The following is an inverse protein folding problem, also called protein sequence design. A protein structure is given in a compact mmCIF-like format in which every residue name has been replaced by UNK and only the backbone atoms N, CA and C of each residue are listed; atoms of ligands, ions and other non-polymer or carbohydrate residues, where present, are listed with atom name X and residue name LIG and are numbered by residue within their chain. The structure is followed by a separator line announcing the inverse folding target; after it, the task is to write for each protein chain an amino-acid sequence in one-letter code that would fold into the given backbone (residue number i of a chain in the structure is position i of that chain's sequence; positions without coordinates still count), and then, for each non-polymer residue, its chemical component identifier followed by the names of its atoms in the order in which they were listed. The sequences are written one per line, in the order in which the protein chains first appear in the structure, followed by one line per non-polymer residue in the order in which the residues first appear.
data_IF_800728958427
#
_entry.id   IF_800728958427
#
_cell.length_a   1.000
_cell.length_b   1.000
_cell.length_c   1.000
_cell.angle_alpha   90.00
_cell.angle_beta   90.00
_cell.angle_gamma   90.00
#
_symmetry.space_group_name_H-M   'P 1'
#
loop_
_entity.id
_entity.type
_entity.pdbx_description
1 polymer ?
#
# COMPACT_ATOMS: atom_id res chain seq x y z
N UNK A 1 8.82 0.51 -0.97
CA UNK A 1 7.68 2.24 -0.92
C UNK A 1 7.79 3.33 0.37
N UNK A 2 7.38 4.77 0.08
CA UNK A 2 7.19 5.57 1.22
C UNK A 2 6.10 5.37 1.58
N UNK A 3 5.38 5.49 3.13
CA UNK A 3 4.22 5.76 3.14
C UNK A 3 3.26 6.70 2.31
N UNK A 4 3.89 7.91 1.65
CA UNK A 4 3.21 8.60 0.75
C UNK A 4 2.85 7.97 -0.56
N UNK A 5 3.97 7.24 -1.15
CA UNK A 5 3.61 6.57 -1.85
C UNK A 5 2.60 5.35 -1.73
N UNK A 6 2.66 4.77 -0.80
CA UNK A 6 1.15 3.85 -0.06
C UNK A 6 0.16 4.46 -0.19
N UNK A 7 -0.04 5.52 0.47
CA UNK A 7 -0.83 6.24 0.46
C UNK A 7 -2.32 6.92 -0.67
N UNK A 8 -1.09 6.70 -2.24
CA UNK A 8 -1.81 7.35 -2.98
C UNK A 8 -2.31 5.97 -3.91
N UNK A 9 -1.51 4.90 -3.75
CA UNK A 9 -2.37 3.74 -4.05
C UNK A 9 -3.68 3.35 -3.17
N UNK A 10 -3.53 3.70 -2.01
CA UNK A 10 -4.80 3.40 -0.91
C UNK A 10 -5.87 4.52 -1.04
N UNK A 11 -5.82 5.55 -1.59
CA UNK A 11 -6.47 6.79 -1.79
C UNK A 11 -6.80 7.59 -0.24
N UNK A 12 -5.69 6.88 0.61
CA UNK A 12 -5.93 8.06 1.82
C UNK A 12 -4.90 9.01 2.36
N UNK A 13 -4.64 9.47 3.24
CA UNK A 13 -3.55 10.51 3.75
C UNK A 13 -2.43 9.37 4.38
N UNK A 14 -1.24 9.95 4.12
CA UNK A 14 0.18 9.64 4.32
C UNK A 14 0.04 9.52 6.14
N UNK A 15 -0.91 10.40 6.48
CA UNK A 15 -0.59 9.88 8.25
C UNK A 15 -1.36 9.42 8.23
N UNK A 16 -2.13 8.21 8.23
CA UNK A 16 -3.00 7.26 8.60
C UNK A 16 -2.12 6.18 7.94
N UNK A 17 -1.18 5.76 6.98
CA UNK A 17 -0.80 5.10 6.68
C UNK A 17 0.55 5.02 7.72
N UNK A 18 1.01 6.27 7.85
CA UNK A 18 2.01 6.15 9.07
C UNK A 18 1.59 5.32 10.57
N UNK A 19 0.44 6.26 11.00
CA UNK A 19 -0.34 5.76 12.10
C UNK A 19 -0.61 3.70 12.29
N UNK A 20 -0.82 3.54 10.61
CA UNK A 20 -1.00 1.71 10.83
C UNK A 20 0.43 1.62 11.15
N UNK A 21 1.52 1.67 10.34
CA UNK A 21 2.52 1.09 10.34
C UNK A 21 3.16 1.10 12.18
N UNK A 22 3.01 2.58 12.84
CA UNK A 22 3.27 2.82 14.26
C UNK A 22 2.38 1.30 15.33
N UNK A 23 1.11 1.53 14.92
CA UNK A 23 0.68 0.33 15.58
C UNK A 23 0.64 -0.88 14.83
N UNK A 24 1.64 -1.33 14.24
CA UNK A 24 1.71 -2.60 13.86
C UNK A 24 0.51 -3.58 12.58
N UNK A 25 -0.36 -2.74 12.42
CA UNK A 25 -1.04 -2.79 11.65
C UNK A 25 -0.56 -3.58 9.73
N UNK A 26 0.46 -3.40 9.43
CA UNK A 26 1.04 -3.19 8.13
C UNK A 26 1.91 -4.17 8.06
N UNK A 27 1.83 -5.13 7.42
CA UNK A 27 2.32 -6.40 7.28
C UNK A 27 4.24 -6.05 6.53
N UNK A 28 4.91 -6.22 7.57
CA UNK A 28 6.45 -5.94 6.54
C UNK A 28 6.70 -4.52 6.58
N UNK A 29 6.24 -4.18 7.14
CA UNK A 29 6.41 -2.02 7.11
C UNK A 29 7.91 -2.24 8.54
N UNK A 30 8.57 -1.42 7.88
CA UNK A 30 10.27 -0.94 8.57
C UNK A 30 9.92 0.53 8.85
N UNK A 31 10.52 0.74 9.77
CA UNK A 31 10.98 2.07 10.47
C UNK A 31 12.60 1.92 9.94
N UNK A 32 13.42 2.84 9.35
CA UNK A 32 14.23 3.32 8.81
C UNK A 32 15.18 4.18 10.20
N UNK A 33 16.49 4.26 10.56
CA UNK A 33 16.77 4.76 11.42
C UNK A 33 16.72 6.08 11.09
N UNK A 34 16.19 6.99 9.98
CA UNK A 34 16.22 8.29 9.63
C UNK A 34 14.43 8.86 9.84
N UNK A 35 14.06 7.63 10.32
CA UNK A 35 12.44 7.87 10.94
C UNK A 35 11.68 7.54 9.84
N UNK A 36 12.16 7.41 8.89
CA UNK A 36 11.24 7.25 7.56
C UNK A 36 10.77 5.30 7.49
N UNK A 37 9.34 5.10 7.36
CA UNK A 37 8.73 4.01 6.64
C UNK A 37 9.24 3.15 5.56
N UNK A 38 9.47 1.99 5.28
CA UNK A 38 9.56 1.47 4.01
C UNK A 38 8.34 0.44 4.05
N UNK A 39 7.44 0.41 2.99
CA UNK A 39 6.52 -0.51 2.69
C UNK A 39 6.66 -1.17 2.07
N UNK A 40 6.60 -3.09 1.48
CA UNK A 40 6.21 -3.66 0.38
C UNK A 40 5.29 -3.32 -0.59
N UNK A 41 5.11 -3.84 -1.68
CA UNK A 41 3.76 -3.86 -2.00
C UNK A 41 2.73 -4.91 -1.93
N UNK A 42 3.30 -5.82 -1.47
CA UNK A 42 2.42 -6.75 -0.45
C UNK A 42 1.74 -6.36 0.49
N UNK A 43 1.88 -5.12 0.97
CA UNK A 43 1.13 -4.44 2.25
C UNK A 43 0.32 -3.37 1.89
N UNK A 44 0.04 -3.16 0.19
CA UNK A 44 -0.52 -2.22 0.02
C UNK A 44 -1.60 -3.49 -1.13
N UNK A 45 -1.62 -4.57 -1.78
CA UNK A 45 -2.34 -5.54 -1.61
C UNK A 45 -3.11 -6.25 -0.72
N UNK A 46 -2.33 -6.14 0.63
CA UNK A 46 -3.36 -7.05 1.71
C UNK A 46 -4.28 -5.95 1.85
N UNK A 47 -4.17 -4.70 1.93
CA UNK A 47 -5.03 -3.83 2.71
C UNK A 47 -6.12 -3.49 1.10
N UNK A 48 -5.99 -3.78 0.25
CA UNK A 48 -6.90 -3.48 -1.24
C UNK A 48 -7.62 -5.06 -1.07
N UNK A 49 -7.41 -5.88 -1.07
CA UNK A 49 -8.13 -7.38 -1.06
C UNK A 49 -7.33 -7.57 -2.35
N UNK A 50 -6.71 -6.72 -3.21
CA UNK A 50 -6.62 -7.16 -4.51
C UNK A 50 -5.71 -6.58 -5.15
N UNK A 51 -4.59 -7.15 -6.69
CA UNK A 51 -3.77 -6.42 -6.64
C UNK A 51 -3.79 -4.82 -7.74
N UNK A 52 -4.28 -3.75 -7.53
CA UNK A 52 -4.29 -3.01 -8.99
C UNK A 52 -3.75 -3.24 -10.01
N UNK A 53 -2.43 -3.43 -9.42
CA UNK A 53 -1.52 -3.98 -11.27
C UNK A 53 -1.76 -4.69 -12.20
N UNK A 54 -2.79 -5.79 -11.41
CA UNK A 54 -3.29 -7.03 -12.16
C UNK A 54 -4.75 -6.37 -13.17
N UNK A 55 -5.94 -5.75 -12.24
CA UNK A 55 -6.56 -5.04 -12.89
C UNK A 55 -6.56 -4.21 -14.13
N UNK A 56 -5.19 -3.61 -14.29
CA UNK A 56 -4.53 -2.92 -15.32
C UNK A 56 -3.68 -3.38 -16.26
N UNK A 57 -3.23 -5.00 -16.21
CA UNK A 57 -3.02 -5.81 -17.05
C UNK A 57 -4.02 -6.28 -17.89
N UNK A 58 -5.23 -6.23 -17.57
CA UNK A 58 -5.87 -7.15 -17.78
C UNK A 58 -7.51 -6.21 -18.73
N UNK A 59 -7.02 -5.49 -19.67
CA UNK A 59 -7.96 -4.69 -20.30
C UNK A 59 -8.82 -5.67 -21.35
N UNK A 60 -9.80 -5.57 -20.86
CA UNK A 60 -10.79 -6.81 -21.60
C UNK A 60 -11.76 -8.16 -21.13
N UNK A 61 -12.08 -8.08 -20.07
CA UNK A 61 -12.90 -8.79 -18.85
C UNK A 61 -14.17 -8.78 -19.19
N UNK A 62 -14.66 -7.66 -19.74
CA UNK A 62 -16.06 -7.44 -19.71
C UNK A 62 -17.05 -6.86 -21.06
N UNK A 63 -16.64 -7.59 -21.68
CA UNK A 63 -17.66 -7.53 -22.67
C UNK A 63 -18.75 -8.56 -23.03
N UNK A 64 -19.62 -9.07 -21.76
CA UNK A 64 -21.15 -10.13 -22.17
C UNK A 64 -22.21 -9.27 -21.94
#
# INVERSE_FOLDING_TARGET
MSTGEAARHLGVGAQAVRRWCEAGKVAGAVQLPSGRWRLPWSAVVEILGSDPREELAHPGAGAR
#
